data_IF_819217225652
#
_entry.id   IF_819217225652
#
_cell.length_a   1.000
_cell.length_b   1.000
_cell.length_c   1.000
_cell.angle_alpha   90.00
_cell.angle_beta   90.00
_cell.angle_gamma   90.00
#
_symmetry.space_group_name_H-M   'P 1'
#
loop_
_entity.id
_entity.type
_entity.pdbx_description
1 polymer ?
#
# COMPACT_ATOMS: atom_id res chain seq x y z
N UNK A 1 32.78 22.10 -48.03
CA UNK A 1 33.80 22.66 -47.14
C UNK A 1 32.95 23.57 -46.31
N UNK A 2 32.29 23.04 -44.87
CA UNK A 2 31.46 24.22 -44.09
C UNK A 2 31.82 23.89 -42.75
N UNK A 3 32.36 24.91 -42.36
CA UNK A 3 32.91 25.09 -40.60
C UNK A 3 31.35 25.13 -39.99
N UNK A 4 31.61 24.56 -38.79
CA UNK A 4 30.51 25.00 -37.50
C UNK A 4 31.55 26.02 -36.79
N UNK A 5 30.77 26.95 -36.46
CA UNK A 5 30.96 27.94 -35.25
C UNK A 5 30.58 27.48 -33.85
N UNK A 6 31.21 26.81 -32.97
CA UNK A 6 30.77 26.31 -31.96
C UNK A 6 30.43 27.82 -31.21
N UNK A 7 29.28 28.55 -30.52
CA UNK A 7 29.22 29.84 -29.83
C UNK A 7 29.13 29.12 -28.39
N UNK A 8 30.09 29.68 -27.64
CA UNK A 8 30.53 29.53 -25.99
C UNK A 8 28.89 30.51 -26.07
N UNK A 9 28.60 29.25 -25.09
CA UNK A 9 27.24 30.69 -23.69
C UNK A 9 28.07 30.89 -22.42
N UNK A 10 28.69 31.79 -22.24
CA UNK A 10 29.00 31.97 -21.14
C UNK A 10 28.01 32.58 -20.16
N UNK A 11 27.47 31.51 -18.97
CA UNK A 11 26.80 31.36 -17.88
C UNK A 11 27.45 32.77 -16.59
N UNK A 12 26.48 33.41 -16.36
CA UNK A 12 27.04 34.74 -15.14
C UNK A 12 26.25 34.49 -14.03
N UNK A 13 26.85 33.46 -13.28
CA UNK A 13 26.78 33.23 -11.81
C UNK A 13 26.29 34.49 -11.72
N UNK A 14 25.11 34.68 -10.92
CA UNK A 14 24.92 36.09 -9.98
C UNK A 14 24.57 35.44 -8.69
N UNK A 15 25.65 35.60 -7.92
CA UNK A 15 25.16 35.49 -6.14
C UNK A 15 24.84 36.70 -5.77
N UNK A 16 23.44 36.35 -5.09
CA UNK A 16 23.01 37.24 -3.98
C UNK A 16 23.00 36.65 -3.14
N UNK A 17 23.40 37.27 -2.04
CA UNK A 17 24.23 36.83 -0.79
C UNK A 17 22.56 38.30 -0.14
N UNK A 18 21.68 36.87 0.62
CA UNK A 18 20.87 37.89 1.53
C UNK A 18 21.09 37.52 2.50
N UNK A 19 21.57 38.54 3.52
CA UNK A 19 21.63 39.04 4.64
C UNK A 19 20.51 39.07 5.32
N UNK A 20 19.93 38.00 6.50
CA UNK A 20 19.10 38.42 7.49
C UNK A 20 19.66 38.28 8.35
N UNK A 21 18.80 39.45 9.27
CA UNK A 21 19.13 40.40 10.37
C UNK A 21 18.68 39.34 11.77
N UNK A 22 19.34 39.36 13.07
CA UNK A 22 19.30 38.88 14.19
C UNK A 22 18.06 39.40 15.30
N UNK A 23 16.65 39.06 15.17
CA UNK A 23 16.16 39.92 16.11
C UNK A 23 16.05 38.47 17.21
N UNK A 24 16.95 39.60 18.39
CA UNK A 24 16.25 38.84 19.85
C UNK A 24 15.38 39.48 20.53
N UNK A 25 14.49 38.59 20.90
CA UNK A 25 13.20 38.94 21.71
C UNK A 25 12.87 37.93 22.79
N UNK A 26 13.83 38.16 24.09
CA UNK A 26 13.46 37.79 25.23
C UNK A 26 12.01 37.87 25.71
N UNK A 27 11.00 37.30 25.84
CA UNK A 27 10.05 37.02 26.85
C UNK A 27 9.84 36.03 28.08
N UNK A 28 10.56 36.09 29.13
CA UNK A 28 9.53 34.96 30.03
C UNK A 28 8.62 35.57 30.69
N UNK A 29 7.50 34.61 30.50
CA UNK A 29 6.68 34.64 31.06
C UNK A 29 6.02 33.40 31.95
N UNK A 30 6.37 33.23 33.46
CA UNK A 30 5.83 32.44 34.39
C UNK A 30 4.60 32.38 34.79
N UNK A 31 3.88 31.62 34.68
CA UNK A 31 2.32 31.54 35.08
C UNK A 31 2.68 30.46 36.04
N UNK A 32 2.36 30.14 37.16
CA UNK A 32 2.22 28.92 37.65
C UNK A 32 0.83 29.39 38.39
N UNK A 33 -0.24 28.56 38.37
CA UNK A 33 -1.18 28.02 38.99
C UNK A 33 -1.41 26.88 39.47
N UNK A 34 -1.29 26.47 40.54
CA UNK A 34 -1.59 25.67 41.39
C UNK A 34 -3.05 25.00 41.18
N UNK A 35 -3.77 23.87 40.78
CA UNK A 35 -5.33 23.76 40.94
C UNK A 35 -5.42 22.64 42.68
N UNK A 36 -5.80 22.56 43.25
CA UNK A 36 -6.10 22.29 44.49
C UNK A 36 -6.79 20.55 43.70
N UNK A 37 -6.78 19.56 43.83
CA UNK A 37 -7.75 18.59 43.96
C UNK A 37 -8.07 18.08 44.81
N UNK A 38 -9.89 18.14 45.04
CA UNK A 38 -10.32 17.89 46.74
C UNK A 38 -10.23 16.36 46.28
N UNK A 39 -10.13 15.73 47.70
CA UNK A 39 -10.25 13.93 47.59
C UNK A 39 -11.71 13.84 48.03
N UNK A 40 -11.76 12.56 47.12
CA UNK A 40 -13.48 12.47 47.34
C UNK A 40 -13.45 10.58 48.21
N UNK A 41 -14.07 10.75 49.03
CA UNK A 41 -13.61 9.38 49.64
C UNK A 41 -14.66 8.17 48.93
N UNK A 42 -13.40 7.10 49.14
CA UNK A 42 -14.44 5.80 48.89
C UNK A 42 -15.58 5.74 50.06
N UNK A 43 -16.27 5.13 48.92
CA UNK A 43 -17.93 4.47 49.73
C UNK A 43 -17.84 3.08 49.75
N UNK A 44 -17.36 1.89 50.35
CA UNK A 44 -17.83 0.99 50.59
C UNK A 44 -19.34 0.67 50.23
N UNK A 45 -19.69 -0.39 49.20
CA UNK A 45 -21.14 -1.11 49.07
C UNK A 45 -20.89 -2.58 49.74
N UNK A 46 -21.73 -2.70 50.56
CA UNK A 46 -22.28 -4.03 50.90
C UNK A 46 -22.23 -5.18 49.91
N UNK A 47 -21.94 -6.54 50.39
CA UNK A 47 -21.57 -7.75 49.53
C UNK A 47 -23.64 -8.23 49.29
N UNK A 48 -23.90 -8.37 48.34
CA UNK A 48 -25.32 -9.16 48.21
C UNK A 48 -24.85 -10.51 47.93
N UNK A 49 -25.45 -11.45 48.88
CA UNK A 49 -25.45 -13.02 48.78
C UNK A 49 -25.73 -13.65 46.96
N UNK A 50 -24.71 -14.65 46.58
CA UNK A 50 -25.21 -15.55 45.52
C UNK A 50 -26.55 -16.20 45.79
N UNK A 51 -27.47 -16.45 45.20
CA UNK A 51 -28.29 -17.98 45.24
C UNK A 51 -27.03 -18.81 44.40
N UNK A 52 -27.40 -20.41 44.80
CA UNK A 52 -27.18 -21.50 44.64
C UNK A 52 -27.00 -21.96 42.89
N UNK A 53 -25.86 -22.59 42.43
CA UNK A 53 -26.29 -23.04 41.31
C UNK A 53 -27.23 -24.23 40.76
N UNK A 54 -28.04 -24.33 39.93
CA UNK A 54 -29.08 -25.48 39.79
C UNK A 54 -27.83 -26.37 38.51
N UNK A 55 -28.07 -27.88 38.86
CA UNK A 55 -26.72 -28.59 37.56
C UNK A 55 -27.06 -28.10 36.10
N UNK A 56 -26.29 -28.17 35.88
CA UNK A 56 -26.61 -28.27 33.91
C UNK A 56 -26.59 -29.33 33.30
N UNK A 57 -27.45 -29.46 32.61
CA UNK A 57 -27.48 -30.62 31.52
C UNK A 57 -26.36 -30.82 30.86
N UNK A 58 -26.12 -32.04 30.61
CA UNK A 58 -25.16 -32.32 29.42
C UNK A 58 -25.75 -31.53 27.79
N UNK A 59 -24.34 -30.55 27.37
CA UNK A 59 -24.42 -30.17 25.83
C UNK A 59 -24.49 -31.88 24.68
N UNK A 60 -24.76 -31.67 23.89
CA UNK A 60 -24.18 -32.39 22.67
C UNK A 60 -22.79 -32.61 22.51
N UNK A 61 -22.08 -33.28 22.07
CA UNK A 61 -20.73 -33.30 20.94
C UNK A 61 -21.01 -32.52 20.03
N UNK A 62 -19.82 -31.70 19.50
CA UNK A 62 -20.38 -30.87 18.21
C UNK A 62 -19.82 -32.17 16.90
N UNK A 63 -20.75 -32.85 16.35
CA UNK A 63 -20.40 -33.46 14.62
C UNK A 63 -19.18 -32.71 14.14
N UNK A 64 -18.23 -33.24 14.08
CA UNK A 64 -17.27 -32.87 13.04
C UNK A 64 -17.20 -32.51 11.47
N UNK A 65 -18.30 -31.21 10.85
CA UNK A 65 -18.38 -31.58 9.92
C UNK A 65 -17.36 -31.23 8.87
N UNK A 66 -16.81 -31.97 7.81
CA UNK A 66 -16.04 -32.37 6.35
C UNK A 66 -15.84 -30.90 6.67
N UNK A 67 -14.06 -30.82 6.53
CA UNK A 67 -13.67 -29.49 6.19
C UNK A 67 -13.85 -29.39 5.05
N UNK A 68 -14.86 -28.15 4.82
CA UNK A 68 -15.01 -27.93 3.41
C UNK A 68 -13.30 -27.09 3.08
N UNK A 69 -13.14 -28.09 1.89
CA UNK A 69 -12.08 -27.49 0.83
C UNK A 69 -12.21 -26.22 0.36
N UNK A 70 -10.96 -25.41 1.13
CA UNK A 70 -11.05 -23.66 0.43
C UNK A 70 -10.80 -23.53 -0.68
N UNK A 71 -11.76 -22.55 -1.11
CA UNK A 71 -12.00 -22.02 -2.56
C UNK A 71 -10.41 -21.99 -3.37
N UNK A 72 -10.02 -22.54 -3.96
CA UNK A 72 -8.57 -21.99 -4.81
C UNK A 72 -9.21 -20.52 -5.17
N UNK A 73 -8.41 -20.17 -4.73
CA UNK A 73 -8.22 -18.26 -5.23
C UNK A 73 -8.60 -18.24 -6.83
N UNK A 74 -9.79 -17.71 -6.96
CA UNK A 74 -10.20 -17.40 -8.45
C UNK A 74 -9.16 -16.36 -9.04
N UNK A 75 -8.60 -16.45 -10.15
CA UNK A 75 -7.39 -15.23 -10.21
C UNK A 75 -8.52 -13.88 -10.70
N UNK A 76 -8.58 -12.93 -10.41
CA UNK A 76 -9.09 -11.90 -10.92
C UNK A 76 -9.12 -12.31 -12.25
N UNK A 77 -10.91 -11.70 -12.87
CA UNK A 77 -10.50 -11.33 -14.03
C UNK A 77 -10.16 -10.55 -14.53
N UNK A 78 -8.78 -9.74 -15.28
CA UNK A 78 -8.10 -8.65 -15.93
C UNK A 78 -8.93 -8.45 -16.79
N UNK A 79 -9.60 -6.91 -16.42
CA UNK A 79 -10.31 -6.81 -17.85
C UNK A 79 -9.52 -6.25 -18.99
N UNK A 80 -9.73 -6.69 -19.95
CA UNK A 80 -8.92 -6.37 -20.99
C UNK A 80 -9.30 -7.54 -22.53
N UNK A 81 -9.74 -8.08 -22.97
CA UNK A 81 -9.68 -8.60 -23.83
C UNK A 81 -9.81 -10.58 -24.06
N UNK A 82 -10.61 -10.64 -22.84
CA UNK A 82 -10.75 -12.45 -22.87
C UNK A 82 -9.37 -13.34 -22.69
N UNK A 83 -8.68 -13.05 -22.77
CA UNK A 83 -7.56 -13.61 -22.38
C UNK A 83 -6.98 -14.47 -20.77
N UNK A 84 -7.42 -15.77 -20.68
CA UNK A 84 -7.21 -15.72 -19.46
C UNK A 84 -5.73 -16.10 -18.60
N UNK A 85 -5.37 -15.49 -17.83
CA UNK A 85 -3.85 -15.48 -17.29
C UNK A 85 -3.77 -16.61 -16.58
N UNK A 86 -2.30 -17.14 -17.46
CA UNK A 86 -1.83 -18.55 -16.38
C UNK A 86 -1.13 -18.50 -15.42
N UNK A 87 -1.65 -18.61 -14.46
CA UNK A 87 -0.65 -19.03 -13.38
C UNK A 87 0.99 -19.74 -13.91
N UNK A 88 1.95 -19.40 -13.40
CA UNK A 88 3.56 -20.22 -13.51
C UNK A 88 3.41 -20.28 -12.01
N UNK A 89 3.37 -19.58 -10.88
CA UNK A 89 3.74 -20.07 -9.37
C UNK A 89 3.39 -19.28 -8.45
N UNK A 90 2.83 -19.45 -7.35
CA UNK A 90 2.60 -18.74 -6.23
C UNK A 90 3.34 -19.12 -4.79
N UNK A 91 3.79 -17.75 -4.70
CA UNK A 91 4.23 -17.51 -3.68
C UNK A 91 4.40 -16.43 -2.45
N UNK A 92 3.56 -17.26 -1.31
CA UNK A 92 3.18 -16.42 -0.12
C UNK A 92 2.22 -16.06 -0.88
N UNK A 93 1.75 -14.36 -0.25
CA UNK A 93 0.37 -14.02 -1.26
C UNK A 93 0.44 -13.56 -2.78
N UNK A 94 1.73 -13.25 -3.36
CA UNK A 94 1.94 -13.47 -4.27
C UNK A 94 1.68 -14.20 -5.42
N UNK A 95 1.19 -14.03 -6.28
CA UNK A 95 0.95 -15.03 -8.05
C UNK A 95 1.71 -14.51 -8.94
N UNK A 96 2.42 -15.34 -9.65
CA UNK A 96 3.05 -15.32 -10.42
C UNK A 96 2.51 -15.41 -11.97
N UNK A 97 2.45 -14.78 -13.12
CA UNK A 97 1.12 -15.05 -14.17
C UNK A 97 1.87 -14.57 -15.63
N UNK A 98 0.90 -15.64 -16.55
CA UNK A 98 1.66 -14.39 -18.25
C UNK A 98 0.24 -14.36 -18.62
N UNK A 99 0.01 -13.81 -19.53
CA UNK A 99 -0.94 -14.04 -20.80
C UNK A 99 -0.25 -13.47 -21.83
N UNK A 100 -1.31 -13.43 -22.92
CA UNK A 100 -1.11 -12.87 -24.38
C UNK A 100 -1.95 -11.92 -24.62
N UNK A 101 -2.66 -10.77 -24.43
CA UNK A 101 -3.93 -10.11 -25.01
C UNK A 101 -3.42 -9.28 -26.32
N UNK A 102 -4.01 -9.78 -27.41
CA UNK A 102 -3.57 -9.66 -28.59
C UNK A 102 -2.01 -9.65 -29.12
N UNK A 103 -1.86 -11.07 -28.44
CA UNK A 103 -0.84 -11.64 -28.91
C UNK A 103 0.63 -10.70 -28.34
N UNK A 104 0.66 -10.31 -27.79
CA UNK A 104 1.39 -9.45 -26.71
C UNK A 104 1.24 -10.31 -25.52
N UNK A 105 2.85 -10.82 -25.36
CA UNK A 105 3.25 -11.39 -24.28
C UNK A 105 3.60 -10.11 -22.73
N UNK A 106 2.72 -10.48 -21.75
CA UNK A 106 2.43 -9.95 -20.60
C UNK A 106 3.06 -10.93 -19.30
N UNK A 107 4.22 -10.84 -18.64
CA UNK A 107 4.42 -11.69 -17.28
C UNK A 107 3.99 -10.33 -16.00
N UNK A 108 3.57 -11.01 -15.12
CA UNK A 108 2.96 -10.16 -14.05
C UNK A 108 3.23 -10.83 -12.48
N UNK A 109 3.18 -10.70 -11.55
CA UNK A 109 3.23 -10.67 -10.14
C UNK A 109 1.53 -10.00 -10.11
N UNK A 110 1.10 -10.53 -8.83
CA UNK A 110 -0.13 -10.23 -8.54
C UNK A 110 -0.39 -10.34 -7.19
N UNK A 111 -0.53 -9.31 -5.98
CA UNK A 111 -1.44 -9.49 -4.75
C UNK A 111 -2.65 -8.88 -4.34
N UNK A 112 -2.99 -9.32 -3.41
CA UNK A 112 -4.52 -9.21 -2.48
C UNK A 112 -3.73 -8.28 -1.15
N UNK A 113 -3.92 -6.87 -0.43
CA UNK A 113 -3.48 -6.99 0.94
C UNK A 113 -3.78 -8.06 1.77
N UNK A 114 -2.44 -8.22 2.59
CA UNK A 114 -3.10 -9.37 4.26
C UNK A 114 -3.79 -8.11 5.00
N UNK A 115 -3.94 -7.04 4.72
CA UNK A 115 -4.88 -6.30 5.71
C UNK A 115 -5.29 -4.90 4.96
N UNK A 116 -6.86 -4.16 5.27
CA UNK A 116 -7.20 -3.60 4.66
C UNK A 116 -7.97 -2.67 5.70
N UNK A 117 -7.49 -1.46 6.39
CA UNK A 117 -8.63 -0.36 6.98
C UNK A 117 -8.52 0.76 6.48
N UNK A 118 -10.02 1.25 6.86
CA UNK A 118 -10.51 2.57 6.10
C UNK A 118 -10.73 3.66 7.25
N UNK A 119 -10.83 4.87 7.25
CA UNK A 119 -11.17 5.86 8.13
C UNK A 119 -12.39 6.73 7.76
N UNK A 120 -13.62 6.67 7.56
CA UNK A 120 -14.03 6.15 8.78
C UNK A 120 -14.21 3.97 8.32
N UNK A 121 -14.44 3.59 9.76
CA UNK A 121 -13.94 2.29 9.33
C UNK A 121 -15.17 1.39 8.63
N UNK A 122 -15.18 0.73 8.10
CA UNK A 122 -16.11 -0.44 7.47
C UNK A 122 -16.22 0.32 6.32
N UNK A 123 -15.88 1.21 5.33
CA UNK A 123 -16.55 0.94 4.59
C UNK A 123 -16.12 0.64 3.22
N UNK A 124 -17.21 0.44 2.43
CA UNK A 124 -17.21 -1.23 1.52
C UNK A 124 -16.45 -0.41 0.25
N UNK A 125 -15.89 -1.01 -0.46
CA UNK A 125 -15.20 -1.12 -1.94
C UNK A 125 -14.69 -1.97 -2.43
N UNK A 126 -14.32 -2.08 -3.73
CA UNK A 126 -14.22 -3.42 -4.82
C UNK A 126 -12.83 -4.06 -4.00
N UNK A 127 -12.38 -4.98 -4.43
CA UNK A 127 -11.38 -5.76 -4.33
C UNK A 127 -9.82 -4.84 -4.63
N UNK A 128 -8.71 -4.95 -3.78
CA UNK A 128 -7.98 -4.02 -3.87
C UNK A 128 -6.77 -5.09 -4.77
N UNK A 129 -5.71 -4.56 -5.63
CA UNK A 129 -5.40 -5.17 -5.80
C UNK A 129 -3.50 -4.42 -6.17
N UNK A 130 -2.41 -5.06 -6.16
CA UNK A 130 -0.92 -4.62 -6.52
C UNK A 130 -0.59 -5.43 -7.16
N UNK A 131 -0.14 -4.72 -8.50
CA UNK A 131 0.44 -5.50 -10.07
C UNK A 131 1.86 -4.94 -9.84
N UNK A 132 2.70 -5.83 -10.60
CA UNK A 132 4.05 -5.61 -10.82
C UNK A 132 4.00 -6.09 -12.27
N UNK A 133 4.62 -5.57 -13.57
CA UNK A 133 4.02 -5.97 -14.74
C UNK A 133 4.94 -5.85 -15.81
N UNK A 134 5.46 -6.60 -16.52
CA UNK A 134 6.75 -6.34 -17.80
C UNK A 134 6.18 -6.87 -19.14
N UNK A 135 5.92 -5.98 -19.85
CA UNK A 135 5.35 -5.97 -21.18
C UNK A 135 6.77 -5.81 -22.31
N UNK A 136 7.25 -6.84 -22.88
CA UNK A 136 8.57 -6.65 -23.45
C UNK A 136 8.12 -6.23 -25.04
N UNK A 137 6.94 -6.58 -25.42
CA UNK A 137 6.74 -5.59 -26.45
C UNK A 137 6.96 -4.32 -26.31
N UNK A 138 6.70 -3.23 -25.18
CA UNK A 138 6.48 -2.67 -25.01
C UNK A 138 7.08 -1.58 -24.76
N UNK A 139 8.73 -2.52 -24.42
CA UNK A 139 9.82 -2.04 -23.43
C UNK A 139 9.23 -1.44 -22.21
N UNK A 140 8.15 -1.91 -21.39
CA UNK A 140 8.51 -2.02 -19.86
C UNK A 140 8.53 -3.37 -18.99
N UNK A 141 9.38 -2.66 -18.07
CA UNK A 141 9.70 -3.82 -17.22
C UNK A 141 9.46 -3.20 -15.42
N UNK A 142 9.24 -4.38 -14.72
CA UNK A 142 8.66 -3.85 -13.47
C UNK A 142 7.58 -2.94 -12.99
N UNK A 143 6.59 -2.59 -13.88
CA UNK A 143 5.94 -1.73 -14.33
C UNK A 143 4.99 -1.68 -12.55
N UNK A 144 4.69 -1.09 -11.83
CA UNK A 144 4.38 -0.82 -10.28
C UNK A 144 3.13 -0.39 -10.73
N UNK A 145 1.91 -0.88 -9.78
CA UNK A 145 0.79 -0.45 -10.29
C UNK A 145 -0.50 -1.25 -9.52
N UNK A 146 -1.57 -0.25 -8.96
CA UNK A 146 -2.09 -0.88 -7.87
C UNK A 146 -3.74 -0.45 -8.68
N UNK A 147 -4.62 -1.10 -8.62
CA UNK A 147 -6.28 -1.11 -8.17
C UNK A 147 -6.58 -1.05 -6.68
N UNK A 148 -7.07 0.00 -6.15
CA UNK A 148 -7.57 0.23 -4.71
C UNK A 148 -8.59 0.05 -4.68
N UNK A 149 -9.75 0.20 -5.63
CA UNK A 149 -11.20 -0.55 -5.26
C UNK A 149 -12.63 0.64 -5.22
N UNK A 150 -11.85 1.80 -5.10
CA UNK A 150 -12.58 3.30 -5.61
C UNK A 150 -12.04 4.04 -6.38
N UNK A 151 -12.80 5.15 -6.59
CA UNK A 151 -12.15 6.24 -7.22
C UNK A 151 -11.49 7.58 -6.54
N UNK A 152 -10.37 7.24 -6.53
CA UNK A 152 -9.43 8.58 -5.65
C UNK A 152 -10.11 10.10 -5.80
N UNK A 153 -9.31 10.70 -4.79
CA UNK A 153 -9.63 12.01 -4.90
C UNK A 153 -9.30 12.80 -5.89
N UNK A 154 -9.98 13.17 -6.88
CA UNK A 154 -9.00 13.92 -7.80
C UNK A 154 -7.77 14.85 -7.10
N UNK A 155 -6.98 15.12 -7.87
CA UNK A 155 -5.72 16.15 -7.56
C UNK A 155 -5.13 15.31 -6.25
N UNK A 156 -5.24 14.53 -6.07
CA UNK A 156 -4.51 13.80 -4.40
C UNK A 156 -3.64 12.62 -4.83
N UNK A 157 -2.59 12.42 -4.67
CA UNK A 157 -1.61 11.19 -4.46
C UNK A 157 -1.79 10.55 -3.81
N UNK A 158 -1.68 9.08 -3.81
CA UNK A 158 -1.39 7.74 -3.36
C UNK A 158 -0.05 7.82 -2.46
N UNK A 159 0.59 7.07 -1.62
CA UNK A 159 1.68 6.62 -0.66
C UNK A 159 1.71 5.49 -0.64
N UNK A 160 3.10 4.87 -1.08
CA UNK A 160 3.55 3.65 -0.62
C UNK A 160 4.58 3.66 0.22
N UNK A 161 4.65 3.22 1.23
CA UNK A 161 6.05 3.34 2.00
C UNK A 161 5.94 1.39 2.58
N UNK A 162 7.58 1.46 2.63
CA UNK A 162 8.44 0.20 2.25
C UNK A 162 9.51 0.56 3.56
N UNK A 163 8.97 -0.24 4.53
CA UNK A 163 9.97 0.24 5.35
C UNK A 163 10.13 1.92 5.68
N UNK A 164 11.51 2.18 6.03
CA UNK A 164 11.68 3.95 6.23
C UNK A 164 11.52 4.71 4.54
N UNK A 165 11.19 3.93 3.77
CA UNK A 165 11.33 4.91 2.20
C UNK A 165 9.82 4.70 2.04
N UNK A 166 9.30 5.94 1.01
CA UNK A 166 8.39 6.50 0.99
C UNK A 166 8.14 6.60 -0.25
N UNK A 167 7.17 6.21 -1.19
CA UNK A 167 7.20 6.50 -2.39
C UNK A 167 5.61 7.72 -3.21
N UNK A 168 5.88 8.55 -3.72
CA UNK A 168 4.24 9.59 -4.39
C UNK A 168 3.49 8.63 -5.50
N UNK A 169 2.99 8.38 -5.84
CA UNK A 169 1.78 7.60 -6.83
C UNK A 169 0.81 8.39 -7.48
N UNK A 170 0.88 8.63 -8.45
CA UNK A 170 0.29 9.40 -8.82
C UNK A 170 -1.38 8.98 -9.36
N UNK A 171 -2.36 9.37 -8.74
CA UNK A 171 -3.86 8.55 -8.80
C UNK A 171 -4.74 8.87 -10.57
N UNK A 172 -5.26 8.18 -10.66
CA UNK A 172 -5.93 8.11 -11.79
C UNK A 172 -7.08 7.05 -11.72
N UNK A 173 -8.89 7.59 -12.22
CA UNK A 173 -9.41 6.78 -11.60
C UNK A 173 -8.89 6.38 -10.04
N UNK A 174 -9.14 4.49 -10.00
CA UNK A 174 -9.03 3.77 -9.03
C UNK A 174 -7.76 2.83 -9.33
N UNK A 175 -7.16 3.35 -9.97
CA UNK A 175 -5.33 2.85 -10.22
C UNK A 175 -4.51 3.77 -9.60
N UNK A 176 -3.26 3.98 -9.51
CA UNK A 176 -2.24 4.50 -9.06
C UNK A 176 -0.69 3.82 -9.39
N UNK A 177 -0.04 4.73 -9.71
CA UNK A 177 1.26 4.58 -10.45
C UNK A 177 2.71 5.21 -10.01
N UNK A 178 3.97 4.85 -10.07
CA UNK A 178 4.83 5.33 -9.69
C UNK A 178 4.94 6.57 -11.17
N UNK A 179 5.62 7.94 -10.82
CA UNK A 179 5.79 8.56 -12.03
C UNK A 179 6.78 8.57 -13.11
N UNK A 180 8.15 7.91 -12.68
CA UNK A 180 8.88 7.51 -13.38
C UNK A 180 9.96 6.23 -13.22
N UNK A 181 10.34 5.94 -14.27
CA UNK A 181 10.84 4.98 -14.23
C UNK A 181 12.20 4.26 -12.96
N UNK A 182 12.86 5.59 -12.70
CA UNK A 182 13.95 5.40 -11.65
C UNK A 182 13.75 5.41 -10.64
N UNK A 183 12.52 5.55 -10.41
CA UNK A 183 11.23 5.41 -8.57
C UNK A 183 11.05 4.45 -8.76
N UNK A 184 10.74 3.68 -10.02
CA UNK A 184 10.02 2.76 -10.05
C UNK A 184 11.00 1.36 -9.90
N UNK A 185 12.03 1.32 -10.89
CA UNK A 185 13.26 0.63 -10.03
C UNK A 185 13.44 0.31 -8.53
N UNK A 186 13.44 1.19 -8.41
CA UNK A 186 14.31 2.17 -6.64
C UNK A 186 13.07 1.21 -5.49
N UNK A 187 11.78 1.20 -6.30
CA UNK A 187 10.63 0.67 -5.26
C UNK A 187 10.67 -0.45 -5.62
N UNK A 188 10.55 -1.16 -6.41
CA UNK A 188 11.49 -2.47 -6.61
C UNK A 188 12.37 -3.52 -5.88
N UNK A 189 13.23 -2.80 -5.86
CA UNK A 189 14.22 -2.82 -5.31
C UNK A 189 14.35 -3.19 -3.80
N UNK A 190 13.77 -2.18 -3.26
CA UNK A 190 13.07 -1.75 -1.66
C UNK A 190 12.02 -3.48 -1.26
N UNK A 191 11.09 -3.41 -2.42
CA UNK A 191 10.81 -4.64 -2.04
C UNK A 191 11.13 -5.93 -1.65
N UNK A 192 12.03 -6.24 -2.68
CA UNK A 192 12.51 -7.17 -2.78
C UNK A 192 13.75 -7.68 -1.17
N UNK A 193 13.56 -6.50 -0.32
CA UNK A 193 14.65 -6.72 0.93
C UNK A 193 13.33 -6.28 1.68
N UNK A 194 12.53 -5.70 1.64
CA UNK A 194 11.12 -5.57 2.49
C UNK A 194 10.32 -6.53 3.28
N UNK A 195 10.10 -6.04 4.20
CA UNK A 195 8.19 -6.86 4.92
C UNK A 195 7.48 -6.91 4.61
N UNK A 196 6.79 -5.85 4.17
CA UNK A 196 5.94 -5.54 4.14
C UNK A 196 5.44 -3.98 3.10
N UNK A 197 4.92 -3.25 2.32
CA UNK A 197 4.13 -2.16 1.57
C UNK A 197 2.85 -1.83 2.15
N UNK A 198 3.13 -0.87 2.45
CA UNK A 198 1.88 0.07 3.45
C UNK A 198 1.41 1.26 2.48
N UNK A 199 0.51 0.68 1.82
CA UNK A 199 -0.44 1.38 0.84
C UNK A 199 -1.63 2.65 1.61
N UNK A 200 -1.30 3.73 1.48
CA UNK A 200 -2.30 4.77 2.28
C UNK A 200 -2.93 5.62 0.71
N UNK A 201 -4.40 5.97 0.81
CA UNK A 201 -4.71 6.72 -0.45
C UNK A 201 -6.20 7.65 0.03
N UNK A 202 -7.06 8.09 -0.43
CA UNK A 202 -8.18 9.11 -0.42
C UNK A 202 -9.02 9.09 -1.00
N UNK A 203 -9.97 8.29 -0.95
CA UNK A 203 -11.02 8.55 -2.00
C UNK A 203 -12.02 9.59 -2.20
N UNK A 204 -12.73 9.32 -3.51
CA UNK A 204 -13.40 10.87 -3.53
C UNK A 204 -14.64 11.40 -2.72
N UNK A 205 -14.55 10.36 -1.34
CA UNK A 205 -15.81 10.71 -0.83
C UNK A 205 -14.97 11.04 0.74
N UNK A 206 -13.88 11.40 0.28
CA UNK A 206 -12.88 12.10 1.58
C UNK A 206 -12.67 10.68 2.59
N UNK A 207 -12.84 9.43 2.28
CA UNK A 207 -12.54 8.04 2.83
C UNK A 207 -10.79 7.72 3.19
N UNK A 208 -10.39 7.91 3.82
CA UNK A 208 -8.68 7.23 3.62
C UNK A 208 -8.72 5.95 4.15
N UNK A 209 -8.10 5.26 3.20
CA UNK A 209 -7.50 3.75 3.41
C UNK A 209 -5.87 3.59 3.28
N UNK A 210 -5.89 2.29 4.21
CA UNK A 210 -4.66 1.87 4.43
C UNK A 210 -4.65 0.10 4.25
N UNK A 211 -3.86 0.00 3.51
CA UNK A 211 -3.65 -1.36 2.91
C UNK A 211 -2.27 -1.99 2.50
N UNK A 212 -1.74 -3.06 3.65
CA UNK A 212 -0.83 -3.71 4.05
C UNK A 212 -0.62 -4.80 2.92
N UNK A 213 0.48 -5.16 2.36
CA UNK A 213 0.96 -5.87 1.72
C UNK A 213 2.15 -6.95 2.18
N UNK A 214 2.04 -7.81 2.58
CA UNK A 214 3.39 -8.99 2.81
C UNK A 214 4.02 -8.87 1.60
N UNK A 215 5.64 -8.24 1.79
CA UNK A 215 6.31 -8.87 0.72
C UNK A 215 6.89 -10.22 0.45
N UNK A 216 6.83 -10.83 1.80
CA UNK A 216 7.09 -12.65 1.72
C UNK A 216 6.82 -12.73 0.49
N UNK A 217 7.96 -13.56 -0.24
CA UNK A 217 7.79 -14.30 -1.59
C UNK A 217 7.34 -13.37 -3.22
N UNK A 218 7.52 -12.14 -2.66
CA UNK A 218 7.82 -11.07 -4.09
C UNK A 218 8.79 -10.97 -4.62
N UNK A 219 10.01 -11.49 -4.07
CA UNK A 219 11.06 -11.54 -5.02
C UNK A 219 11.03 -12.74 -6.10
N UNK A 220 10.92 -14.20 -4.53
CA UNK A 220 10.77 -15.31 -6.00
C UNK A 220 9.86 -15.24 -7.10
N UNK A 221 8.23 -14.73 -6.52
CA UNK A 221 7.63 -14.40 -8.02
C UNK A 221 7.79 -13.46 -9.36
N UNK A 222 8.84 -12.59 -8.85
CA UNK A 222 9.23 -11.60 -10.03
C UNK A 222 10.32 -12.43 -10.83
N UNK A 223 11.02 -13.30 -10.02
CA UNK A 223 12.06 -13.87 -10.99
C UNK A 223 11.54 -14.99 -11.70
N UNK A 224 10.48 -15.76 -11.18
CA UNK A 224 9.28 -16.26 -11.77
C UNK A 224 9.04 -15.60 -13.29
N UNK A 225 8.57 -14.21 -13.08
CA UNK A 225 8.06 -13.76 -14.20
C UNK A 225 9.07 -13.45 -15.04
N UNK A 226 10.31 -12.79 -14.36
CA UNK A 226 10.96 -12.39 -15.31
C UNK A 226 11.77 -13.41 -16.10
N UNK A 227 11.80 -14.62 -15.76
CA UNK A 227 12.42 -15.88 -16.76
C UNK A 227 11.31 -16.54 -17.63
N UNK A 228 9.68 -16.37 -17.64
CA UNK A 228 9.13 -16.53 -18.56
C UNK A 228 9.30 -15.01 -19.47
N UNK A 229 9.04 -13.73 -19.54
CA UNK A 229 9.06 -12.98 -20.06
C UNK A 229 10.69 -12.61 -20.84
N UNK A 230 11.92 -13.69 -20.87
CA UNK A 230 12.93 -13.43 -21.62
C UNK A 230 12.71 -13.49 -22.55
#
# INVERSE_FOLDING_TARGET
MQRLRMRRIKMRRSFRLVLVPLGVAVCAMVWTTAWLLPARAQQSAPAASAPAAAPAKPKPKPETKPAATAPKPAAPAAASGGVQPKLLGQYGIWGAYTASPGGKKVCFVLAKPSSSETNPPNRPRNPVYMFISTRPTDKVSNEVSLVIGYPFKAGTEATAQIGGTKFALYTQQDGAWIKNATEEAKMVDVMRGGDNAVITGVSAKGTQSTDTFSLKGVSQALDRATQECK
#
